data_IF_184400840688
#
_entry.id   IF_184400840688
#
_cell.length_a   1.000
_cell.length_b   1.000
_cell.length_c   1.000
_cell.angle_alpha   90.00
_cell.angle_beta   90.00
_cell.angle_gamma   90.00
#
_symmetry.space_group_name_H-M   'P 1'
#
loop_
_entity.id
_entity.type
_entity.pdbx_description
1 polymer ?
#
# COMPACT_ATOMS: atom_id res chain seq x y z
N UNK A 1 26.74 -19.83 -7.60
CA UNK A 1 26.17 -19.03 -6.60
C UNK A 1 25.37 -18.02 -7.90
N UNK A 2 24.17 -18.09 -7.57
CA UNK A 2 23.56 -17.43 -8.80
C UNK A 2 24.09 -15.62 -7.52
N UNK A 3 24.50 -14.67 -8.79
CA UNK A 3 24.83 -13.33 -8.32
C UNK A 3 23.93 -12.52 -8.53
N UNK A 4 24.27 -11.39 -7.10
CA UNK A 4 23.16 -10.59 -7.37
C UNK A 4 22.28 -10.05 -8.06
N UNK A 5 21.03 -10.27 -8.55
CA UNK A 5 20.13 -9.78 -10.25
C UNK A 5 19.84 -8.21 -9.54
N UNK A 6 20.43 -7.45 -8.52
CA UNK A 6 19.74 -6.08 -7.96
C UNK A 6 20.72 -5.57 -7.00
N UNK A 7 21.10 -4.37 -7.12
CA UNK A 7 21.72 -3.54 -5.94
C UNK A 7 21.14 -2.66 -4.94
N UNK A 8 21.47 -3.20 -4.38
CA UNK A 8 20.39 -2.30 -2.77
C UNK A 8 21.30 -0.85 -2.33
N UNK A 9 20.84 0.46 -2.60
CA UNK A 9 21.37 1.51 -2.17
C UNK A 9 20.51 2.09 -1.24
N UNK A 10 21.09 3.00 -0.35
CA UNK A 10 20.57 3.73 0.49
C UNK A 10 20.44 5.35 0.09
N UNK A 11 19.29 5.79 0.36
CA UNK A 11 19.12 7.39 0.38
C UNK A 11 18.73 7.52 1.61
N UNK A 12 18.00 8.97 1.33
CA UNK A 12 17.28 9.83 2.38
C UNK A 12 16.02 11.00 1.44
N UNK A 13 14.77 10.62 2.13
CA UNK A 13 13.94 11.14 1.63
C UNK A 13 13.41 12.39 2.31
N UNK A 14 13.38 13.48 2.00
CA UNK A 14 13.85 15.04 2.68
C UNK A 14 12.23 15.70 1.98
N UNK A 15 11.49 15.78 3.25
CA UNK A 15 10.46 16.30 3.15
C UNK A 15 10.07 17.54 4.32
N UNK A 16 10.42 18.84 3.37
CA UNK A 16 10.74 20.10 4.44
C UNK A 16 12.04 19.69 5.49
N UNK A 17 11.62 19.49 6.88
CA UNK A 17 12.63 19.56 7.76
C UNK A 17 12.83 17.96 8.15
N UNK A 18 12.02 17.10 7.39
CA UNK A 18 11.68 15.83 8.01
C UNK A 18 12.70 14.85 6.73
N UNK A 19 13.55 13.93 7.70
CA UNK A 19 14.41 13.03 7.16
C UNK A 19 13.97 11.46 7.15
N UNK A 20 14.14 10.76 6.19
CA UNK A 20 13.44 9.45 6.33
C UNK A 20 14.62 8.39 5.96
N UNK A 21 15.12 7.97 6.22
CA UNK A 21 15.53 6.66 5.57
C UNK A 21 15.31 6.03 4.67
N UNK A 22 15.62 5.94 3.66
CA UNK A 22 14.83 5.55 2.32
C UNK A 22 16.16 3.92 1.55
N UNK A 23 15.26 3.34 1.10
CA UNK A 23 16.47 2.04 -0.41
C UNK A 23 15.57 2.44 -1.17
N UNK A 24 16.47 1.82 -2.33
CA UNK A 24 16.33 1.66 -3.67
C UNK A 24 16.68 0.42 -4.11
N UNK A 25 16.06 -0.84 -4.51
CA UNK A 25 16.43 -1.65 -5.23
C UNK A 25 16.75 -1.63 -6.65
N UNK A 26 17.48 -1.46 -7.17
CA UNK A 26 17.50 -1.53 -8.73
C UNK A 26 18.60 -2.69 -9.32
N UNK A 27 17.44 -3.15 -10.46
CA UNK A 27 17.74 -4.13 -11.31
C UNK A 27 19.19 -4.31 -11.83
N UNK A 28 19.76 -4.99 -12.08
CA UNK A 28 21.66 -4.78 -12.47
C UNK A 28 21.33 -5.00 -14.13
N UNK A 29 21.72 -4.50 -14.64
CA UNK A 29 22.04 -4.63 -15.99
C UNK A 29 20.66 -3.83 -17.16
N UNK A 30 19.90 -3.02 -16.09
CA UNK A 30 18.48 -2.69 -16.40
C UNK A 30 18.68 -1.11 -16.45
N UNK A 31 19.46 -0.41 -17.56
CA UNK A 31 19.42 1.13 -17.92
C UNK A 31 17.90 1.39 -18.01
N UNK A 32 17.38 2.68 -17.25
CA UNK A 32 16.13 2.85 -17.21
C UNK A 32 14.70 2.16 -16.87
N UNK A 33 15.29 1.36 -15.87
CA UNK A 33 14.19 0.25 -15.02
C UNK A 33 12.80 1.59 -14.59
N UNK A 34 11.32 0.75 -14.69
CA UNK A 34 10.56 1.30 -14.24
C UNK A 34 10.58 1.61 -12.50
N UNK A 35 10.38 2.10 -11.43
CA UNK A 35 10.31 2.50 -10.32
C UNK A 35 8.89 2.53 -9.70
N UNK A 36 8.87 1.58 -8.41
CA UNK A 36 7.53 1.83 -7.99
C UNK A 36 7.80 2.36 -6.54
N UNK A 37 7.28 3.56 -6.25
CA UNK A 37 7.12 3.91 -4.66
C UNK A 37 6.45 3.25 -3.90
N UNK A 38 6.80 2.77 -2.79
CA UNK A 38 5.71 1.68 -1.87
C UNK A 38 5.17 3.11 -0.56
N UNK A 39 4.22 3.11 -0.33
CA UNK A 39 3.27 3.38 0.45
C UNK A 39 2.72 2.43 1.29
N UNK A 40 2.81 2.89 2.70
CA UNK A 40 2.42 2.27 4.11
C UNK A 40 1.25 1.85 4.43
N UNK A 41 0.29 1.17 4.89
CA UNK A 41 -0.01 1.56 5.75
C UNK A 41 -0.20 1.77 6.86
N UNK A 42 -1.48 2.03 8.06
CA UNK A 42 -1.59 2.71 9.24
C UNK A 42 -0.78 2.15 10.29
N UNK A 43 -0.23 2.85 10.90
CA UNK A 43 0.93 2.70 12.13
C UNK A 43 2.27 3.24 12.06
N UNK A 44 2.97 2.86 12.75
CA UNK A 44 4.38 3.20 12.50
C UNK A 44 5.54 2.00 12.02
N UNK A 45 5.53 2.17 10.85
CA UNK A 45 6.22 0.97 10.23
C UNK A 45 7.72 1.27 9.34
N UNK A 46 8.26 0.48 9.11
CA UNK A 46 9.21 0.79 8.88
C UNK A 46 9.70 0.62 7.26
N UNK A 47 10.60 0.68 5.98
CA UNK A 47 10.62 0.80 4.86
C UNK A 47 10.00 -0.70 4.56
N UNK A 48 10.28 -1.74 4.94
CA UNK A 48 10.00 -3.37 4.83
C UNK A 48 8.57 -3.33 4.98
N UNK A 49 7.52 -2.67 5.59
CA UNK A 49 6.30 -2.70 6.46
C UNK A 49 6.20 -3.47 6.88
N UNK A 50 7.13 -3.84 8.31
CA UNK A 50 7.36 -5.23 9.26
C UNK A 50 6.20 -5.04 9.86
N UNK A 51 5.88 -6.33 9.91
CA UNK A 51 4.77 -7.16 10.73
C UNK A 51 5.25 -8.05 11.59
N UNK A 52 5.49 -7.85 12.88
CA UNK A 52 6.08 -9.51 13.69
C UNK A 52 7.46 -9.25 12.75
N UNK A 53 7.81 -11.13 12.04
CA UNK A 53 9.03 -11.24 11.04
C UNK A 53 8.39 -11.08 9.75
N UNK A 54 7.47 -10.94 9.54
CA UNK A 54 7.10 -10.94 8.09
C UNK A 54 7.42 -9.48 7.58
N UNK A 55 7.92 -9.28 6.39
CA UNK A 55 8.29 -7.86 5.31
C UNK A 55 7.79 -7.66 3.86
N UNK A 56 6.10 -7.31 4.26
CA UNK A 56 5.48 -7.59 2.86
C UNK A 56 6.20 -6.85 1.55
N UNK A 57 6.89 -5.04 1.97
CA UNK A 57 7.35 -4.53 1.43
C UNK A 57 8.67 -5.06 0.71
N UNK A 58 9.53 -5.62 1.74
CA UNK A 58 10.51 -6.42 1.08
C UNK A 58 10.36 -7.82 0.22
N UNK A 59 9.69 -8.43 0.44
CA UNK A 59 9.15 -9.71 -0.50
C UNK A 59 8.95 -9.18 -1.97
N UNK A 60 7.84 -7.76 -2.19
CA UNK A 60 7.32 -6.93 -2.69
C UNK A 60 8.49 -6.63 -3.84
N UNK A 61 9.56 -6.03 -3.17
CA UNK A 61 10.68 -5.12 -3.54
C UNK A 61 11.79 -6.34 -4.49
N UNK A 62 12.38 -7.08 -3.47
CA UNK A 62 12.82 -8.37 -4.19
C UNK A 62 12.58 -8.98 -5.33
N UNK A 63 11.21 -9.03 -5.02
CA UNK A 63 10.97 -9.94 -6.75
C UNK A 63 10.54 -9.29 -7.85
N UNK A 64 10.24 -8.14 -7.30
CA UNK A 64 9.45 -7.20 -8.82
C UNK A 64 11.45 -6.94 -9.37
N UNK A 65 12.62 -6.56 -8.62
CA UNK A 65 13.80 -6.09 -9.12
C UNK A 65 14.14 -7.33 -9.53
N UNK A 66 13.97 -8.76 -8.90
CA UNK A 66 14.20 -9.39 -10.05
C UNK A 66 13.69 -10.00 -11.25
N UNK A 67 12.52 -9.15 -11.40
CA UNK A 67 11.61 -9.09 -13.02
C UNK A 67 11.87 -7.77 -14.03
N UNK A 68 13.39 -6.84 -13.31
CA UNK A 68 13.17 -5.84 -14.14
C UNK A 68 12.70 -4.50 -13.52
N UNK A 69 12.39 -4.39 -12.47
CA UNK A 69 11.16 -3.33 -11.89
C UNK A 69 11.97 -2.92 -10.65
N UNK A 70 12.63 -1.33 -10.80
CA UNK A 70 12.95 -0.80 -9.41
C UNK A 70 12.44 -0.52 -8.42
N UNK A 71 12.38 -0.31 -7.15
CA UNK A 71 11.85 0.06 -6.29
C UNK A 71 12.28 0.90 -5.14
N UNK A 72 11.08 1.59 -4.71
CA UNK A 72 11.84 2.90 -3.47
C UNK A 72 10.81 2.76 -2.39
N UNK A 73 11.35 2.09 -0.89
CA UNK A 73 10.62 2.19 0.44
C UNK A 73 11.54 3.37 0.67
N UNK A 74 11.19 3.34 2.12
CA UNK A 74 11.75 4.49 3.19
C UNK A 74 10.63 4.26 4.33
N UNK A 75 11.77 5.01 5.14
CA UNK A 75 10.54 4.42 6.82
C UNK A 75 9.91 5.57 7.00
N UNK A 76 8.63 5.27 7.37
CA UNK A 76 7.81 6.44 7.77
C UNK A 76 7.42 7.06 8.81
N UNK A 77 7.65 8.56 9.17
CA UNK A 77 7.99 9.50 9.85
C UNK A 77 7.44 9.21 10.80
N UNK A 78 6.60 8.37 11.32
CA UNK A 78 5.74 8.00 12.76
C UNK A 78 6.60 6.98 13.28
N UNK A 79 7.26 6.17 12.26
CA UNK A 79 8.51 5.01 13.06
C UNK A 79 9.32 5.93 13.32
N UNK A 80 10.38 6.69 12.58
CA UNK A 80 11.38 7.37 12.50
C UNK A 80 11.30 8.36 14.55
N UNK A 81 10.04 9.21 14.08
CA UNK A 81 10.32 10.68 14.90
C UNK A 81 8.71 10.27 15.76
N UNK A 82 9.21 10.27 17.53
CA UNK A 82 8.31 10.00 18.38
C UNK A 82 6.80 11.47 18.42
N UNK A 83 7.20 12.03 17.47
CA UNK A 83 6.04 13.07 17.45
C UNK A 83 4.66 13.01 17.09
N UNK A 84 3.58 13.47 17.44
CA UNK A 84 2.22 13.25 17.07
C UNK A 84 2.22 13.57 15.62
N UNK A 85 1.58 13.16 14.68
CA UNK A 85 0.68 13.69 13.78
C UNK A 85 -0.92 13.80 13.77
N UNK A 86 -1.20 14.77 13.32
CA UNK A 86 -2.77 15.30 13.61
C UNK A 86 -3.24 15.03 12.08
N UNK A 87 -3.18 15.06 11.41
CA UNK A 87 -3.74 14.71 10.05
C UNK A 87 -2.85 13.58 9.09
N UNK A 88 -3.43 12.74 7.88
CA UNK A 88 -3.07 11.67 7.33
C UNK A 88 -1.73 12.46 6.03
N UNK A 89 -2.56 13.89 5.66
CA UNK A 89 -1.55 14.27 5.02
C UNK A 89 0.50 14.28 5.79
N UNK A 90 0.37 15.18 6.80
CA UNK A 90 1.69 15.24 7.49
C UNK A 90 1.93 13.06 7.97
N UNK A 91 0.95 12.59 8.16
CA UNK A 91 1.59 11.27 8.13
C UNK A 91 2.15 10.31 7.08
N UNK A 92 1.48 10.48 5.96
CA UNK A 92 1.99 9.83 4.87
C UNK A 92 1.87 10.53 3.63
N UNK A 93 0.84 11.64 3.20
CA UNK A 93 0.83 11.88 1.69
C UNK A 93 1.92 12.89 1.58
N UNK A 94 2.39 13.82 2.28
CA UNK A 94 3.44 14.61 2.12
C UNK A 94 4.64 13.76 1.70
N UNK A 95 4.95 13.17 2.72
CA UNK A 95 6.33 11.96 2.63
C UNK A 95 6.13 11.16 1.00
N UNK A 96 4.50 10.60 1.02
CA UNK A 96 4.68 9.70 -0.60
C UNK A 96 4.95 10.93 -1.47
N UNK A 97 4.79 12.11 -1.47
CA UNK A 97 4.89 13.16 -2.57
C UNK A 97 6.50 13.29 -2.95
N UNK A 98 6.93 13.58 -1.84
CA UNK A 98 8.48 13.65 -1.81
C UNK A 98 9.40 12.21 -2.48
N UNK A 99 8.95 11.19 -1.72
CA UNK A 99 9.06 9.88 -2.34
C UNK A 99 9.08 9.61 -3.84
N UNK A 100 7.62 9.90 -4.57
CA UNK A 100 7.36 10.28 -5.99
C UNK A 100 8.61 11.13 -6.69
N UNK A 101 9.19 12.32 -5.95
CA UNK A 101 9.84 12.95 -6.47
C UNK A 101 11.40 12.61 -6.29
N UNK A 102 12.01 11.43 -5.54
CA UNK A 102 12.79 10.93 -5.65
C UNK A 102 13.36 9.82 -6.32
N UNK A 103 12.21 9.41 -6.50
CA UNK A 103 12.26 8.56 -7.36
C UNK A 103 12.31 8.87 -8.75
N UNK A 104 11.78 10.19 -8.81
CA UNK A 104 12.28 10.32 -10.59
C UNK A 104 13.78 11.10 -10.97
N UNK A 105 14.33 11.14 -9.54
CA UNK A 105 15.97 10.65 -9.95
C UNK A 105 16.90 9.84 -10.64
N UNK A 106 16.12 8.39 -10.06
CA UNK A 106 16.51 7.07 -10.84
C UNK A 106 15.67 6.48 -12.03
N UNK A 107 14.26 7.01 -12.25
CA UNK A 107 13.80 6.66 -13.12
C UNK A 107 12.26 8.03 -13.91
N UNK A 108 12.07 7.80 -15.21
CA UNK A 108 11.34 8.29 -15.98
C UNK A 108 9.70 8.06 -15.39
N UNK A 109 10.28 6.69 -15.49
CA UNK A 109 8.40 5.76 -15.12
C UNK A 109 8.12 5.46 -13.56
N UNK A 110 7.82 5.95 -12.97
CA UNK A 110 7.36 6.05 -11.97
C UNK A 110 5.85 5.41 -11.53
N UNK A 111 5.41 4.33 -10.50
CA UNK A 111 4.64 4.09 -10.14
C UNK A 111 4.35 3.93 -8.68
N UNK A 112 2.88 4.24 -8.38
CA UNK A 112 2.58 4.15 -7.03
C UNK A 112 1.94 3.24 -6.28
N UNK A 113 2.60 2.37 -5.51
CA UNK A 113 1.79 1.34 -4.90
C UNK A 113 1.77 1.33 -3.28
N UNK A 114 0.51 1.42 -3.05
CA UNK A 114 -0.44 1.82 -1.46
C UNK A 114 -0.56 0.26 -1.44
N UNK A 115 -0.55 0.14 0.30
CA UNK A 115 -0.98 -0.90 0.77
C UNK A 115 -1.91 -0.52 1.92
N UNK A 116 -2.78 -0.91 1.95
CA UNK A 116 -3.92 -0.80 3.05
C UNK A 116 -4.45 1.10 3.46
N UNK A 117 -3.76 1.68 4.33
CA UNK A 117 -4.03 2.74 4.22
C UNK A 117 -3.50 4.06 3.20
N UNK A 118 -2.09 3.25 2.39
CA UNK A 118 -1.59 3.89 1.94
C UNK A 118 -2.29 3.56 0.29
N UNK A 119 -2.49 2.36 -0.25
CA UNK A 119 -4.13 2.17 -0.90
C UNK A 119 -5.28 2.97 -1.27
N UNK A 120 -5.79 3.40 0.53
CA UNK A 120 -6.38 4.23 0.49
C UNK A 120 -6.40 5.43 0.08
N UNK A 121 -5.22 6.29 -0.12
CA UNK A 121 -4.67 7.79 0.20
C UNK A 121 -3.66 7.63 -1.69
N UNK A 122 -3.63 6.27 -2.36
CA UNK A 122 -2.97 6.04 -3.47
C UNK A 122 -3.55 7.42 -4.45
N UNK A 123 -4.91 7.33 -4.72
CA UNK A 123 -5.69 8.46 -5.60
C UNK A 123 -5.22 9.83 -5.34
N UNK A 124 -5.76 9.82 -3.67
CA UNK A 124 -5.06 11.59 -3.81
C UNK A 124 -3.59 12.10 -3.61
N UNK A 125 -3.00 11.19 -3.60
CA UNK A 125 -1.46 11.51 -3.66
C UNK A 125 -1.37 11.33 -5.55
N UNK A 126 -1.80 10.22 -5.83
CA UNK A 126 -1.66 10.15 -7.38
C UNK A 126 -2.84 11.82 -8.16
N UNK A 127 -3.37 12.27 -7.67
CA UNK A 127 -3.91 13.24 -7.85
C UNK A 127 -3.42 14.88 -7.66
N UNK A 128 -2.34 15.00 -6.49
CA UNK A 128 -1.57 16.02 -5.80
C UNK A 128 0.12 15.63 -6.43
N UNK A 129 0.11 14.66 -6.57
CA UNK A 129 1.86 15.25 -7.47
C UNK A 129 1.97 15.85 -8.41
N UNK A 130 2.55 16.61 -8.50
CA UNK A 130 3.14 17.55 -10.00
C UNK A 130 4.22 16.91 -10.39
N UNK A 131 4.59 15.67 -10.17
CA UNK A 131 5.08 14.19 -11.10
C UNK A 131 4.21 13.32 -12.08
N UNK A 132 4.68 12.85 -13.12
CA UNK A 132 3.96 11.92 -13.78
C UNK A 132 4.20 10.83 -13.09
N UNK A 133 2.93 10.50 -13.05
CA UNK A 133 3.11 8.58 -12.48
C UNK A 133 2.58 8.00 -14.22
N UNK A 134 2.91 6.90 -14.28
CA UNK A 134 2.70 6.03 -14.81
C UNK A 134 1.67 4.91 -15.06
N UNK A 135 1.39 4.57 -13.50
CA UNK A 135 0.14 4.07 -12.96
C UNK A 135 0.26 3.87 -11.65
N UNK A 136 -0.95 2.91 -10.87
CA UNK A 136 -1.33 3.09 -9.90
C UNK A 136 -1.65 1.98 -8.85
N UNK A 137 -1.21 1.27 -8.08
CA UNK A 137 -1.66 -0.11 -7.67
C UNK A 137 -2.07 0.03 -6.23
N UNK A 138 -3.14 -0.59 -6.09
CA UNK A 138 -3.86 -0.40 -4.37
C UNK A 138 -3.89 -2.17 -4.38
N UNK A 139 -3.11 -2.20 -2.65
CA UNK A 139 -3.47 -3.13 -1.86
C UNK A 139 -3.99 -3.32 -0.98
N UNK A 140 -5.19 -4.25 -0.78
CA UNK A 140 -6.28 -3.85 -0.02
C UNK A 140 -6.59 -2.58 0.82
N UNK A 141 -7.10 -2.03 -0.24
CA UNK A 141 -7.71 -0.57 -0.21
C UNK A 141 -9.15 -0.34 0.49
N UNK A 142 -9.15 0.23 1.50
CA UNK A 142 -10.64 0.47 1.84
C UNK A 142 -11.13 1.83 0.86
N UNK A 143 -12.44 1.12 0.27
CA UNK A 143 -13.26 2.23 -0.44
C UNK A 143 -14.09 2.91 0.30
N UNK A 144 -14.68 2.26 1.34
CA UNK A 144 -15.23 2.92 2.76
C UNK A 144 -14.61 3.78 3.64
N UNK A 145 -15.66 4.18 4.39
CA UNK A 145 -14.72 5.14 5.40
C UNK A 145 -14.21 4.45 6.46
N UNK A 146 -13.21 4.91 7.49
CA UNK A 146 -12.55 4.17 7.96
C UNK A 146 -13.20 4.16 9.40
N UNK A 147 -13.95 4.59 9.54
CA UNK A 147 -15.30 4.02 10.73
C UNK A 147 -15.81 2.50 11.29
N UNK A 148 -16.28 2.80 9.46
CA UNK A 148 -17.26 1.92 8.66
C UNK A 148 -16.40 0.13 9.21
N UNK A 149 -14.73 0.94 8.42
CA UNK A 149 -14.21 -0.51 8.27
C UNK A 149 -13.65 -1.15 10.07
N UNK A 150 -13.10 -0.05 10.37
CA UNK A 150 -13.12 -0.35 11.49
C UNK A 150 -13.90 -0.97 12.77
N UNK A 151 -15.14 -0.62 12.97
CA UNK A 151 -16.36 -1.34 12.88
C UNK A 151 -16.27 -2.72 13.06
N UNK A 152 -16.21 -3.02 11.37
CA UNK A 152 -16.06 -4.55 10.66
C UNK A 152 -15.20 -5.63 11.43
N UNK A 153 -13.93 -4.54 11.52
CA UNK A 153 -12.90 -5.50 11.77
C UNK A 153 -13.16 -5.90 13.36
N UNK A 154 -13.75 -5.32 14.59
CA UNK A 154 -14.46 -5.13 15.57
C UNK A 154 -15.41 -6.27 15.62
N UNK A 155 -16.18 -6.49 14.90
CA UNK A 155 -17.35 -7.11 14.54
C UNK A 155 -16.72 -8.66 14.31
N UNK A 156 -15.38 -8.58 13.46
CA UNK A 156 -15.05 -10.08 13.16
C UNK A 156 -14.12 -10.78 14.38
N UNK A 157 -13.54 -9.95 14.58
CA UNK A 157 -12.54 -10.52 16.05
C UNK A 157 -13.08 -10.45 17.24
N UNK A 158 -13.86 -9.72 17.52
CA UNK A 158 -14.70 -9.52 18.95
C UNK A 158 -15.27 -11.61 19.24
N UNK A 159 -15.78 -11.81 19.96
CA UNK A 159 -16.66 -12.97 20.29
C UNK A 159 -18.34 -12.57 19.80
N UNK A 160 -18.89 -13.59 19.25
CA UNK A 160 -20.64 -13.03 19.10
C UNK A 160 -20.59 -13.61 20.80
N UNK A 161 -21.85 -12.13 21.15
CA UNK A 161 -22.23 -11.37 22.40
C UNK A 161 -20.89 -10.24 22.72
N UNK A 162 -20.12 -9.98 22.06
CA UNK A 162 -19.36 -8.38 22.63
C UNK A 162 -20.38 -7.41 22.57
N UNK A 163 -20.45 -7.09 23.94
CA UNK A 163 -21.37 -5.94 24.25
C UNK A 163 -21.47 -4.74 23.48
N UNK A 164 -22.46 -4.14 22.27
CA UNK A 164 -22.12 -2.65 21.60
C UNK A 164 -21.83 -1.99 22.59
N UNK A 165 -22.20 -1.44 23.80
CA UNK A 165 -21.04 -0.60 24.68
C UNK A 165 -19.72 -0.63 24.24
N UNK A 166 -18.75 -1.89 24.41
CA UNK A 166 -17.73 -2.50 24.54
C UNK A 166 -17.20 -1.74 22.86
N UNK A 167 -17.95 -2.41 21.93
CA UNK A 167 -17.27 -1.34 20.36
C UNK A 167 -17.29 -0.08 20.16
N UNK A 168 -18.67 0.61 21.27
CA UNK A 168 -18.40 1.66 20.84
C UNK A 168 -17.35 2.56 21.90
N UNK A 169 -16.97 2.15 22.95
CA UNK A 169 -15.84 2.41 23.64
C UNK A 169 -14.32 2.72 22.34
N UNK A 170 -14.43 1.26 22.10
CA UNK A 170 -12.83 1.48 20.89
C UNK A 170 -12.82 2.12 20.46
N UNK A 171 -14.34 2.32 19.14
CA UNK A 171 -14.46 3.39 18.62
C UNK A 171 -13.71 5.05 18.98
N UNK A 172 -14.58 5.21 20.17
CA UNK A 172 -14.59 6.48 21.19
C UNK A 172 -13.23 6.80 21.22
N UNK A 173 -11.97 5.71 21.98
CA UNK A 173 -11.07 5.60 21.59
C UNK A 173 -10.01 6.12 20.97
N UNK A 174 -10.63 5.55 19.77
CA UNK A 174 -9.63 5.66 18.53
C UNK A 174 -9.84 7.27 18.04
N UNK A 175 -11.33 7.20 18.05
CA UNK A 175 -11.57 9.21 18.36
C UNK A 175 -11.06 10.04 18.83
N UNK A 176 -10.64 9.79 19.89
CA UNK A 176 -9.84 10.42 20.85
C UNK A 176 -8.46 10.53 20.42
N UNK A 177 -7.51 9.20 20.48
CA UNK A 177 -6.26 9.34 20.07
C UNK A 177 -5.91 9.24 18.51
N UNK A 178 -6.45 9.55 17.78
CA UNK A 178 -6.17 9.32 16.24
C UNK A 178 -7.28 10.11 15.26
N UNK A 179 -8.03 10.79 15.21
CA UNK A 179 -9.70 11.74 14.54
C UNK A 179 -8.92 11.97 13.64
N UNK A 180 -8.02 11.79 12.78
CA UNK A 180 -7.46 11.81 11.70
C UNK A 180 -7.59 10.91 10.83
N UNK A 181 -7.84 9.50 11.15
CA UNK A 181 -8.25 8.03 10.89
C UNK A 181 -9.76 8.04 10.32
N UNK A 182 -10.73 8.51 11.05
CA UNK A 182 -12.07 8.60 10.87
C UNK A 182 -12.56 9.88 9.62
N UNK A 183 -11.49 10.86 9.07
CA UNK A 183 -11.99 11.75 8.71
C UNK A 183 -12.20 11.08 7.26
N UNK A 184 -13.70 11.53 6.46
CA UNK A 184 -13.41 11.46 5.14
C UNK A 184 -12.45 11.86 4.20
N UNK A 185 -11.97 10.97 3.34
CA UNK A 185 -10.68 11.41 2.54
C UNK A 185 -10.81 11.39 1.31
N UNK A 186 -12.35 11.12 0.85
CA UNK A 186 -12.75 11.40 -0.81
C UNK A 186 -12.30 10.82 -1.69
N UNK A 187 -11.58 9.43 -1.67
CA UNK A 187 -10.55 8.74 -2.21
C UNK A 187 -10.91 8.22 -3.57
N UNK A 188 -12.76 7.50 -3.35
CA UNK A 188 -13.11 6.93 -4.37
C UNK A 188 -13.60 8.60 -5.31
N UNK A 189 -13.91 9.30 -4.87
CA UNK A 189 -14.19 10.57 -6.21
C UNK A 189 -12.76 10.93 -6.48
N UNK A 190 -11.80 10.78 -5.93
CA UNK A 190 -10.73 11.02 -6.40
C UNK A 190 -10.36 10.16 -7.71
N UNK A 191 -10.41 8.68 -7.01
CA UNK A 191 -9.88 7.91 -8.06
C UNK A 191 -10.63 8.23 -9.36
N UNK A 192 -12.39 8.49 -9.50
CA UNK A 192 -13.15 8.05 -10.66
C UNK A 192 -12.52 9.34 -11.76
N UNK A 193 -12.08 10.26 -10.96
CA UNK A 193 -11.46 11.46 -11.58
C UNK A 193 -10.03 11.05 -12.83
N UNK A 194 -9.42 10.53 -12.04
CA UNK A 194 -7.85 10.00 -12.56
C UNK A 194 -7.99 9.32 -13.97
N UNK A 195 -7.16 9.36 -14.70
CA UNK A 195 -6.68 9.09 -15.93
C UNK A 195 -6.04 7.92 -16.05
N UNK A 196 -4.83 7.53 -14.81
CA UNK A 196 -4.01 6.92 -15.15
C UNK A 196 -4.27 5.40 -15.17
N UNK A 197 -3.86 4.22 -15.30
CA UNK A 197 -4.26 3.20 -14.95
C UNK A 197 -4.15 2.69 -13.80
N UNK A 198 -5.05 1.90 -13.35
CA UNK A 198 -4.95 1.44 -12.07
C UNK A 198 -4.62 -0.03 -11.80
N UNK A 199 -4.11 -0.98 -11.01
CA UNK A 199 -4.29 -2.18 -10.53
C UNK A 199 -5.14 -2.91 -9.11
N UNK A 200 -5.95 -2.77 -8.82
CA UNK A 200 -6.83 -3.10 -7.57
C UNK A 200 -6.51 -4.82 -6.69
N UNK A 201 -5.96 -5.10 -5.69
CA UNK A 201 -5.65 -6.43 -5.40
C UNK A 201 -6.02 -6.56 -4.10
N UNK A 202 -6.96 -7.08 -3.82
CA UNK A 202 -7.60 -7.78 -2.90
C UNK A 202 -7.35 -9.65 -1.91
N UNK A 203 -7.14 -9.93 -0.64
CA UNK A 203 -7.07 -10.81 -0.72
C UNK A 203 -8.09 -11.04 0.33
N UNK A 204 -9.02 -12.41 -0.09
CA UNK A 204 -10.61 -12.76 0.18
C UNK A 204 -10.01 -13.14 1.29
N UNK A 205 -9.48 -13.74 2.47
CA UNK A 205 -9.27 -13.17 3.57
C UNK A 205 -8.61 -12.40 4.62
N UNK A 206 -8.94 -11.14 4.15
CA UNK A 206 -8.50 -10.16 4.72
C UNK A 206 -9.71 -9.77 5.28
N UNK A 207 -10.18 -9.63 6.90
CA UNK A 207 -10.53 -8.97 7.49
C UNK A 207 -10.27 -8.19 8.06
N UNK A 208 -9.26 -7.23 7.70
CA UNK A 208 -9.44 -5.95 8.02
C UNK A 208 -9.78 -4.69 7.13
N UNK A 209 -9.75 -5.32 5.55
CA UNK A 209 -10.65 -4.99 4.27
C UNK A 209 -11.00 -5.86 3.73
N UNK A 210 -12.16 -5.71 3.51
CA UNK A 210 -12.95 -7.17 3.11
C UNK A 210 -13.17 -6.50 1.53
N UNK A 211 -13.84 -7.68 1.05
CA UNK A 211 -14.08 -7.84 -0.24
C UNK A 211 -15.20 -6.86 -0.28
N UNK A 212 -15.85 -5.90 -0.04
CA UNK A 212 -16.82 -5.12 0.24
C UNK A 212 -16.11 -4.23 -0.25
N UNK A 213 -14.82 -3.50 0.45
CA UNK A 213 -14.02 -2.57 -0.33
C UNK A 213 -13.56 -3.11 -1.75
N UNK A 214 -13.33 -4.33 -2.20
CA UNK A 214 -12.96 -4.67 -2.93
C UNK A 214 -14.33 -4.81 -4.32
N UNK A 215 -15.24 -4.84 -3.98
CA UNK A 215 -16.79 -4.81 -5.22
C UNK A 215 -17.24 -3.36 -4.78
N UNK A 216 -16.90 -2.15 -3.87
CA UNK A 216 -17.02 -1.15 -3.92
C UNK A 216 -16.48 -0.53 -4.79
N UNK A 217 -14.97 -0.67 -4.88
CA UNK A 217 -14.00 -0.08 -5.85
C UNK A 217 -14.37 -0.71 -7.55
N UNK A 218 -14.64 -1.85 -7.81
CA UNK A 218 -15.39 -2.36 -8.88
C UNK A 218 -16.65 -1.50 -9.36
N UNK A 219 -17.71 -1.48 -8.85
CA UNK A 219 -18.98 -0.34 -9.30
C UNK A 219 -18.27 1.35 -8.63
N UNK A 220 -17.62 1.69 -8.13
CA UNK A 220 -16.97 3.24 -8.14
C UNK A 220 -16.31 3.90 -9.25
N UNK A 221 -15.78 2.66 -10.18
CA UNK A 221 -14.60 2.66 -11.14
C UNK A 221 -15.48 2.26 -12.66
N UNK A 222 -16.84 2.01 -12.27
CA UNK A 222 -17.47 1.11 -13.70
C UNK A 222 -17.36 1.71 -14.67
N UNK A 223 -17.21 1.21 -15.98
CA UNK A 223 -16.82 2.32 -17.26
C UNK A 223 -15.43 2.68 -17.57
N UNK A 224 -14.80 2.72 -16.59
CA UNK A 224 -12.97 2.68 -17.12
C UNK A 224 -12.74 1.35 -17.64
N UNK A 225 -11.91 1.67 -18.47
CA UNK A 225 -11.10 0.72 -19.22
C UNK A 225 -9.53 0.21 -19.00
N UNK A 226 -9.03 0.86 -17.98
CA UNK A 226 -7.83 0.91 -17.78
C UNK A 226 -7.93 0.27 -16.25
N UNK A 227 -8.55 -0.24 -15.76
CA UNK A 227 -8.31 -0.43 -14.25
C UNK A 227 -8.50 -1.77 -14.53
N UNK A 228 -7.28 -2.75 -13.95
CA UNK A 228 -7.26 -3.93 -13.71
C UNK A 228 -7.47 -4.44 -12.32
N UNK A 229 -8.10 -5.44 -12.12
CA UNK A 229 -8.45 -6.13 -10.69
C UNK A 229 -8.13 -7.61 -10.44
N UNK A 230 -7.33 -7.97 -9.12
CA UNK A 230 -7.48 -9.35 -8.71
C UNK A 230 -8.19 -9.46 -7.41
N UNK A 231 -8.70 -10.92 -7.31
CA UNK A 231 -8.53 -11.24 -5.96
C UNK A 231 -8.33 -12.51 -5.47
N UNK A 232 -8.10 -12.94 -4.36
CA UNK A 232 -6.97 -13.96 -4.13
C UNK A 232 -7.91 -14.81 -3.13
N UNK A 233 -7.86 -16.18 -2.99
CA UNK A 233 -9.26 -16.86 -2.01
C UNK A 233 -7.79 -17.59 -1.34
N UNK A 234 -7.26 -17.44 -1.12
CA UNK A 234 -5.96 -17.46 0.10
C UNK A 234 -5.13 -16.71 0.87
N UNK A 235 -5.42 -14.74 0.35
CA UNK A 235 -4.48 -14.14 0.73
C UNK A 235 -5.33 -13.73 2.10
N UNK A 236 -4.26 -13.38 3.11
CA UNK A 236 -4.93 -12.20 3.94
C UNK A 236 -4.47 -10.75 3.40
N UNK A 237 -4.52 -9.88 4.76
CA UNK A 237 -3.92 -8.23 4.36
C UNK A 237 -2.76 -8.31 4.11
N UNK A 238 -1.71 -9.00 4.53
CA UNK A 238 -0.39 -8.76 3.92
C UNK A 238 -0.04 -9.64 3.13
N UNK A 239 -0.77 -10.46 2.68
CA UNK A 239 -1.23 -10.94 1.00
C UNK A 239 -0.35 -12.16 1.32
N UNK A 240 -0.18 -12.87 2.12
CA UNK A 240 0.41 -13.83 2.93
C UNK A 240 -1.02 -15.18 2.48
N UNK A 241 -0.63 -16.19 2.84
CA UNK A 241 -1.35 -17.48 1.91
C UNK A 241 -1.41 -18.46 3.46
N UNK A 242 -3.08 -18.59 3.48
CA UNK A 242 -3.58 -19.12 4.86
C UNK A 242 -4.53 -20.03 4.27
N UNK A 243 -5.02 -20.95 5.68
CA UNK A 243 -6.34 -21.68 5.25
C UNK A 243 -7.62 -21.22 6.29
N UNK A 244 -8.87 -21.02 6.03
CA UNK A 244 -9.52 -20.80 7.20
C UNK A 244 -10.02 -19.31 7.38
N UNK A 245 -11.02 -19.21 8.50
CA UNK A 245 -10.85 -18.10 8.82
C UNK A 245 -9.50 -17.32 9.06
N UNK A 246 -9.00 -16.06 8.83
CA UNK A 246 -7.87 -15.10 9.11
C UNK A 246 -8.09 -14.92 10.40
N UNK A 247 -6.99 -14.30 11.19
CA UNK A 247 -6.96 -14.06 12.80
C UNK A 247 -5.78 -13.27 13.05
N UNK A 248 -5.25 -12.32 13.65
CA UNK A 248 -4.12 -11.63 14.05
C UNK A 248 -3.20 -12.51 13.99
N UNK A 249 -3.24 -13.91 14.97
CA UNK A 249 -2.08 -14.60 15.24
C UNK A 249 -1.27 -15.23 14.18
N UNK A 250 -2.09 -14.96 12.57
CA UNK A 250 -2.02 -15.57 11.06
C UNK A 250 -0.29 -14.78 11.41
N UNK A 251 -0.20 -13.44 11.84
CA UNK A 251 0.92 -12.29 11.28
C UNK A 251 2.34 -12.63 12.21
N UNK A 252 1.75 -13.28 13.08
CA UNK A 252 2.92 -14.15 13.90
C UNK A 252 3.86 -15.56 13.38
N UNK A 253 2.70 -15.88 12.48
CA UNK A 253 3.69 -17.08 11.73
C UNK A 253 4.59 -16.47 10.85
N UNK A 254 5.77 -17.04 10.11
CA UNK A 254 6.69 -16.83 9.35
C UNK A 254 5.95 -17.09 7.51
N UNK A 255 5.84 -16.32 7.16
CA UNK A 255 5.34 -16.33 5.73
C UNK A 255 6.07 -15.21 5.05
N UNK A 256 5.62 -15.06 3.32
CA UNK A 256 6.08 -13.83 2.55
C UNK A 256 5.03 -13.92 1.74
N UNK A 257 4.74 -12.34 0.84
CA UNK A 257 3.71 -12.23 -0.03
C UNK A 257 3.97 -13.29 -1.15
N UNK A 258 2.55 -14.09 -1.45
CA UNK A 258 2.28 -14.65 -2.33
C UNK A 258 3.08 -14.26 -3.89
N UNK A 259 4.02 -15.36 -4.59
CA UNK A 259 4.58 -14.75 -5.52
C UNK A 259 3.90 -14.35 -6.93
N UNK A 260 2.71 -15.13 -7.02
CA UNK A 260 1.74 -14.63 -8.18
C UNK A 260 1.08 -13.28 -8.31
N UNK A 261 0.98 -12.78 -6.84
CA UNK A 261 0.62 -11.11 -6.46
C UNK A 261 1.93 -10.30 -7.02
N UNK A 262 2.68 -10.72 -6.72
CA UNK A 262 4.48 -9.89 -7.41
C UNK A 262 4.13 -10.24 -9.12
N UNK A 263 4.18 -11.01 -9.45
CA UNK A 263 3.77 -11.67 -10.88
C UNK A 263 2.55 -10.91 -11.54
N UNK A 264 1.54 -10.48 -10.65
CA UNK A 264 0.72 -9.99 -11.32
C UNK A 264 0.77 -8.18 -11.33
N UNK A 265 1.44 -7.67 -10.71
CA UNK A 265 1.91 -6.44 -10.18
C UNK A 265 2.64 -5.71 -11.26
N UNK A 266 4.12 -6.94 -11.53
CA UNK A 266 5.10 -7.24 -12.88
C UNK A 266 4.36 -6.85 -14.39
N UNK A 267 3.14 -7.85 -14.20
CA UNK A 267 2.97 -7.78 -15.59
C UNK A 267 2.00 -7.01 -15.88
N UNK A 268 1.11 -5.93 -15.06
CA UNK A 268 0.57 -4.73 -15.29
C UNK A 268 1.76 -3.80 -15.39
N UNK A 269 2.67 -3.79 -15.15
CA UNK A 269 3.94 -2.22 -15.37
C UNK A 269 4.11 -2.96 -16.76
N UNK A 270 4.62 -4.00 -17.24
CA UNK A 270 5.11 -4.64 -18.07
C UNK A 270 4.30 -4.21 -19.60
N UNK A 271 3.01 -4.32 -18.81
CA UNK A 271 1.57 -3.90 -20.04
C UNK A 271 2.13 -2.81 -20.41
N UNK A 272 1.70 -1.61 -19.60
CA UNK A 272 1.95 -0.42 -19.83
C UNK A 272 2.87 0.45 -20.18
N UNK A 273 4.31 -0.17 -19.95
CA UNK A 273 5.74 0.13 -20.73
C UNK A 273 5.68 -0.39 -22.30
N UNK A 274 4.96 -1.45 -22.44
CA UNK A 274 4.96 -2.03 -23.91
C UNK A 274 4.08 -1.44 -24.95
N UNK A 275 2.81 -0.19 -24.29
CA UNK A 275 1.77 0.33 -24.70
C UNK A 275 2.56 1.58 -25.06
N UNK A 276 3.63 2.39 -24.08
CA UNK A 276 4.68 3.39 -24.56
C UNK A 276 5.18 3.84 -24.94
N UNK A 277 6.20 2.26 -25.85
CA UNK A 277 6.90 2.20 -26.58
C UNK A 277 6.43 2.33 -28.34
#
# INVERSE_FOLDING_TARGET
>A
MAGDVFNEMADTLVTGDIHLPATILMPIDADDAPIVVMVHGSGALDRDETIYTNKPFRDIAEGLARKGIATLRYDKRTYVYSQPVTTLDDETVLDALSAIRLAHQYSTRVYLLGHSLGAMLAPIIAERTAEPLAGVIMMAAPARDMETVVREQFDYLLPSGASLAFKEQQIDNLRQRSPHYLQPQGQTDTARRLTLPMLILQGERDYQVTMQDFCLWQQVLEGKTNIVYHSYPRLNHPFIEGDGKSTPMEYQMKGHVASYVIDDISSFIHQIEKHNK
#
